data_IF_981318812944
#
_entry.id   IF_981318812944
#
_cell.length_a   1.000
_cell.length_b   1.000
_cell.length_c   1.000
_cell.angle_alpha   90.00
_cell.angle_beta   90.00
_cell.angle_gamma   90.00
#
_symmetry.space_group_name_H-M   'P 1'
#
loop_
_entity.id
_entity.type
_entity.pdbx_description
1 polymer ?
#
# COMPACT_ATOMS: atom_id res chain seq x y z
N UNK A 1 -13.99 0.73 7.51
CA UNK A 1 -13.57 2.52 7.28
C UNK A 1 -12.94 2.54 5.69
N UNK A 2 -12.26 3.82 5.72
CA UNK A 2 -11.53 4.34 4.38
C UNK A 2 -10.32 4.30 5.02
N UNK A 3 -8.89 3.88 3.90
CA UNK A 3 -7.86 4.00 4.07
C UNK A 3 -7.09 4.11 3.29
N UNK A 4 -6.43 5.71 3.30
CA UNK A 4 -5.58 5.90 2.01
C UNK A 4 -3.88 5.43 2.51
N UNK A 5 -3.59 4.79 1.49
CA UNK A 5 -1.91 4.03 1.92
C UNK A 5 -1.03 4.77 0.73
N UNK A 6 -0.16 5.77 1.26
CA UNK A 6 0.76 6.58 0.62
C UNK A 6 2.13 5.91 0.25
N UNK A 7 2.68 5.26 -0.57
CA UNK A 7 3.91 4.38 -0.96
C UNK A 7 4.85 5.45 -2.17
N UNK A 8 5.51 5.66 -2.30
CA UNK A 8 6.80 6.10 -2.56
C UNK A 8 6.73 5.23 -4.06
N UNK A 9 7.29 4.04 -4.16
CA UNK A 9 7.36 3.36 -5.51
C UNK A 9 6.41 2.07 -5.03
N UNK A 10 6.13 1.30 -5.88
CA UNK A 10 5.32 -0.12 -6.32
C UNK A 10 6.89 -0.75 -5.09
N UNK A 11 5.72 -1.67 -4.32
CA UNK A 11 6.70 -2.89 -3.27
C UNK A 11 6.88 -2.17 -2.03
N UNK A 12 6.92 -1.00 -2.04
CA UNK A 12 7.01 -0.18 -0.33
C UNK A 12 5.84 -0.54 0.40
N UNK A 13 4.71 -0.75 -0.14
CA UNK A 13 3.22 -0.82 0.80
C UNK A 13 3.13 -2.25 1.15
N UNK A 14 4.08 -3.31 -0.04
CA UNK A 14 3.78 -4.71 0.59
C UNK A 14 4.99 -4.42 1.73
N UNK A 15 5.94 -4.50 1.42
CA UNK A 15 7.49 -4.54 2.75
C UNK A 15 6.99 -3.49 3.73
N UNK A 16 6.52 -2.38 3.94
CA UNK A 16 6.31 -1.52 4.81
C UNK A 16 5.27 -2.06 5.93
N UNK A 17 4.27 -2.67 4.96
CA UNK A 17 2.25 -2.75 5.63
C UNK A 17 2.17 -3.94 5.43
N UNK A 18 2.27 -4.92 4.31
CA UNK A 18 1.51 -5.87 3.93
C UNK A 18 0.69 -6.90 4.76
N UNK A 19 1.60 -6.71 5.65
CA UNK A 19 0.91 -7.59 6.88
C UNK A 19 -0.30 -6.62 7.42
N UNK A 20 -0.51 -5.78 7.90
CA UNK A 20 -1.39 -4.95 8.20
C UNK A 20 -2.70 -4.70 7.31
N UNK A 21 -1.77 -4.06 5.63
CA UNK A 21 -3.35 -4.28 4.80
C UNK A 21 -4.17 -5.39 5.00
N UNK A 22 -3.52 -6.68 4.80
CA UNK A 22 -4.48 -8.06 5.05
C UNK A 22 -4.93 -8.36 5.77
N UNK A 23 -4.63 -7.73 7.24
CA UNK A 23 -5.23 -7.53 8.50
C UNK A 23 -6.95 -6.71 8.32
N UNK A 24 -6.61 -5.52 7.64
CA UNK A 24 -7.28 -4.54 7.49
C UNK A 24 -8.17 -4.76 6.17
N UNK A 25 -7.91 -5.59 5.50
CA UNK A 25 -8.89 -5.80 4.36
C UNK A 25 -9.62 -6.85 5.31
N UNK A 26 -9.14 -8.20 5.41
CA UNK A 26 -10.06 -9.11 6.54
C UNK A 26 -11.26 -8.16 6.93
N UNK A 27 -11.08 -7.07 7.75
CA UNK A 27 -11.89 -6.70 8.57
C UNK A 27 -13.44 -5.59 7.58
N UNK A 28 -13.02 -5.84 6.06
CA UNK A 28 -13.89 -5.61 5.48
C UNK A 28 -13.64 -3.69 5.58
N UNK A 29 -12.51 -3.39 5.45
CA UNK A 29 -11.83 -1.80 5.23
C UNK A 29 -11.96 -1.59 3.55
N UNK A 30 -12.10 -0.53 3.33
CA UNK A 30 -12.38 -0.10 1.68
C UNK A 30 -10.79 0.71 2.01
N UNK A 31 -9.99 0.04 0.85
CA UNK A 31 -8.01 0.58 0.64
C UNK A 31 -8.06 1.20 -0.16
N UNK A 32 -7.50 2.19 -0.37
CA UNK A 32 -7.22 2.50 -1.58
C UNK A 32 -5.29 2.80 -1.14
N UNK A 33 -4.65 2.80 -2.17
CA UNK A 33 -3.08 2.44 -2.39
C UNK A 33 -3.15 3.64 -3.37
N UNK A 34 -2.37 4.58 -3.28
CA UNK A 34 -1.24 5.57 -4.29
C UNK A 34 0.11 5.86 -3.88
N UNK A 35 0.29 4.94 -5.59
CA UNK A 35 1.87 5.37 -5.94
C UNK A 35 2.31 6.79 -6.26
N UNK A 36 3.60 7.23 -5.81
CA UNK A 36 3.89 8.63 -6.06
C UNK A 36 4.83 8.48 -7.15
N UNK A 37 5.16 7.37 -7.21
CA UNK A 37 6.83 6.90 -8.49
C UNK A 37 6.45 5.63 -9.00
N UNK A 38 6.86 5.06 -9.84
CA UNK A 38 6.90 4.11 -10.61
C UNK A 38 7.97 3.43 -10.34
N UNK A 39 9.43 3.70 -9.91
CA UNK A 39 10.57 3.17 -9.19
C UNK A 39 10.99 3.04 -10.60
N UNK A 40 11.03 3.67 -11.63
CA UNK A 40 11.65 2.91 -12.68
C UNK A 40 13.26 3.20 -13.05
N UNK A 41 13.65 4.35 -12.52
CA UNK A 41 14.90 4.50 -12.22
C UNK A 41 15.77 3.87 -11.19
N UNK A 42 15.06 2.98 -10.24
CA UNK A 42 15.96 2.08 -9.34
C UNK A 42 15.92 0.87 -9.18
N UNK A 43 15.66 0.13 -10.64
CA UNK A 43 15.75 -1.15 -10.95
C UNK A 43 17.15 -1.28 -12.14
#
# INVERSE_FOLDING_TARGET
>A
MKILILAAHPDDEVLGMGGTIKKLSKKGNDIKIIFMSTGILSR
#
